data_IF_391030273370
#
_entry.id   IF_391030273370
#
_cell.length_a   1.000
_cell.length_b   1.000
_cell.length_c   1.000
_cell.angle_alpha   90.00
_cell.angle_beta   90.00
_cell.angle_gamma   90.00
#
_symmetry.space_group_name_H-M   'P 1'
#
loop_
_entity.id
_entity.type
_entity.pdbx_description
1 polymer ?
#
# COMPACT_ATOMS: atom_id res chain seq x y z
N UNK A 1 -15.60 8.34 12.79
CA UNK A 1 -15.39 9.63 12.93
C UNK A 1 -13.79 9.46 12.41
N UNK A 2 -13.49 10.42 10.83
CA UNK A 2 -12.19 10.27 10.39
C UNK A 2 -11.73 11.48 11.18
N UNK A 3 -10.21 11.25 12.09
CA UNK A 3 -9.23 12.20 12.48
C UNK A 3 -8.70 12.48 11.09
N UNK A 4 -9.18 13.33 10.44
CA UNK A 4 -7.87 14.12 9.38
C UNK A 4 -6.78 14.96 9.92
N UNK A 5 -5.71 14.07 10.07
CA UNK A 5 -4.76 14.94 10.17
C UNK A 5 -4.66 15.70 8.80
N UNK A 6 -5.20 16.70 8.34
CA UNK A 6 -4.81 17.61 7.55
C UNK A 6 -3.47 18.61 8.34
N UNK A 7 -2.36 17.98 7.84
CA UNK A 7 -1.03 18.60 8.02
C UNK A 7 -0.99 19.43 6.42
N UNK A 8 -1.58 21.08 6.95
CA UNK A 8 -1.38 22.06 5.97
C UNK A 8 0.05 22.46 5.82
N UNK A 9 0.91 21.93 4.99
CA UNK A 9 2.22 22.09 4.35
C UNK A 9 2.17 23.17 3.72
N UNK A 10 2.05 24.86 4.54
CA UNK A 10 1.72 26.26 4.06
C UNK A 10 3.19 26.51 3.65
N UNK A 11 3.68 26.10 2.71
CA UNK A 11 5.28 26.72 2.21
C UNK A 11 4.89 27.73 1.04
N UNK A 12 4.41 28.97 1.54
CA UNK A 12 4.08 30.21 0.92
C UNK A 12 5.66 30.77 0.55
N UNK A 13 5.98 30.40 -0.82
CA UNK A 13 6.65 31.51 -1.14
C UNK A 13 6.30 32.26 -2.33
N UNK A 14 6.04 33.27 -2.27
CA UNK A 14 5.43 34.37 -3.54
C UNK A 14 4.89 33.43 -4.86
N UNK A 15 4.31 33.57 -5.31
CA UNK A 15 3.72 33.09 -6.50
C UNK A 15 3.59 31.28 -6.66
N UNK A 16 3.06 30.70 -5.59
CA UNK A 16 2.97 29.57 -5.56
C UNK A 16 1.63 28.73 -5.52
N UNK A 17 0.73 28.05 -6.20
CA UNK A 17 -0.74 27.58 -6.06
C UNK A 17 -0.47 26.99 -4.65
N UNK A 18 -1.34 26.97 -4.14
CA UNK A 18 -1.41 25.62 -2.86
C UNK A 18 -1.64 24.30 -3.16
N UNK A 19 -0.23 23.22 -2.52
CA UNK A 19 -0.89 22.42 -2.91
C UNK A 19 -0.95 21.45 -1.68
N UNK A 20 -1.92 20.63 -1.39
CA UNK A 20 -2.17 19.88 -0.70
C UNK A 20 -2.14 18.07 -0.78
N UNK A 21 -1.51 17.83 0.40
CA UNK A 21 -1.22 16.19 0.49
C UNK A 21 -1.91 15.43 1.16
N UNK A 22 -2.82 14.19 0.54
CA UNK A 22 -3.09 13.17 1.17
C UNK A 22 -2.11 11.98 1.12
N UNK A 23 -2.37 11.56 2.67
CA UNK A 23 -1.64 9.56 2.64
C UNK A 23 -2.27 9.23 2.76
N UNK A 24 -2.11 8.14 2.56
CA UNK A 24 -2.70 6.33 2.79
C UNK A 24 -1.39 6.04 3.92
N UNK A 25 -1.90 5.49 5.09
CA UNK A 25 -1.05 4.88 5.73
C UNK A 25 -0.86 3.73 5.76
N UNK A 26 -1.68 2.92 5.12
CA UNK A 26 -1.85 1.66 4.93
C UNK A 26 -0.73 1.23 3.82
N UNK A 27 -1.04 1.80 2.83
CA UNK A 27 -0.42 1.25 1.54
C UNK A 27 1.11 2.19 1.26
N UNK A 28 1.05 3.61 2.00
CA UNK A 28 2.32 4.12 2.17
C UNK A 28 2.11 5.46 0.94
N UNK A 29 1.56 5.30 0.28
CA UNK A 29 0.97 6.03 -0.71
C UNK A 29 0.51 7.51 -0.84
N UNK A 30 0.68 8.51 -1.32
CA UNK A 30 0.53 10.28 -1.20
C UNK A 30 -0.12 10.21 -2.85
N UNK A 31 -1.04 11.27 -2.73
CA UNK A 31 -1.46 12.31 -3.68
C UNK A 31 -1.86 13.29 -3.56
N UNK A 32 -2.24 14.18 -4.26
CA UNK A 32 -1.71 15.89 -4.14
C UNK A 32 -3.34 16.54 -4.57
N UNK A 33 -3.34 17.49 -4.27
CA UNK A 33 -4.87 18.43 -4.98
C UNK A 33 -3.94 19.97 -5.13
N UNK A 34 -3.99 20.32 -6.51
CA UNK A 34 -3.20 21.71 -6.57
C UNK A 34 -4.22 22.65 -6.99
N UNK A 35 -4.65 23.92 -6.13
CA UNK A 35 -5.25 24.78 -6.23
C UNK A 35 -4.41 25.58 -7.86
N UNK A 36 -5.29 25.71 -8.60
CA UNK A 36 -4.66 26.39 -10.15
C UNK A 36 -4.85 27.67 -9.79
N UNK A 37 -5.28 28.51 -8.76
CA UNK A 37 -5.26 29.86 -8.67
C UNK A 37 -6.40 30.18 -9.71
N UNK A 38 -7.36 30.12 -10.67
CA UNK A 38 -8.22 30.28 -11.24
C UNK A 38 -9.87 30.01 -11.43
N UNK A 39 -9.79 29.63 -9.72
CA UNK A 39 -11.10 28.52 -9.54
C UNK A 39 -11.22 27.25 -9.74
N UNK A 40 -10.01 26.44 -10.58
CA UNK A 40 -9.95 25.34 -10.83
C UNK A 40 -9.14 24.43 -9.92
N UNK A 41 -9.09 23.17 -10.14
CA UNK A 41 -7.90 22.51 -8.82
C UNK A 41 -7.80 21.10 -10.34
N UNK A 42 -6.47 20.67 -10.17
CA UNK A 42 -5.56 19.42 -10.72
C UNK A 42 -5.93 18.23 -9.32
N UNK A 43 -5.65 17.05 -9.46
CA UNK A 43 -5.17 15.87 -8.37
C UNK A 43 -4.52 14.91 -9.32
N UNK A 44 -3.44 14.77 -8.06
CA UNK A 44 -2.51 13.55 -8.89
C UNK A 44 -2.19 12.36 -7.85
N UNK A 45 -2.22 11.38 -9.13
CA UNK A 45 -2.27 10.02 -7.86
C UNK A 45 -3.23 9.51 -7.16
N UNK A 46 -4.57 10.15 -7.43
CA UNK A 46 -5.49 9.65 -6.81
C UNK A 46 -5.95 8.34 -6.37
N UNK A 47 -6.40 7.87 -4.71
CA UNK A 47 -6.92 6.56 -5.12
C UNK A 47 -7.70 6.34 -5.45
N UNK A 48 -8.32 4.86 -5.28
CA UNK A 48 -9.88 4.20 -6.34
C UNK A 48 -11.31 5.15 -5.50
N UNK A 49 -10.99 5.92 -4.27
CA UNK A 49 -12.16 6.60 -3.69
C UNK A 49 -11.61 7.70 -2.70
N UNK A 50 -11.23 8.47 -4.26
CA UNK A 50 -10.79 10.04 -3.71
C UNK A 50 -11.27 10.93 -2.55
N UNK A 51 -11.92 10.45 -2.06
CA UNK A 51 -13.70 11.13 -1.08
C UNK A 51 -12.92 12.30 -0.34
N UNK A 52 -11.95 12.03 -0.18
CA UNK A 52 -10.87 13.57 1.02
C UNK A 52 -11.02 14.97 -0.20
N UNK A 53 -10.57 14.08 -1.43
CA UNK A 53 -9.81 15.37 -2.54
C UNK A 53 -10.81 15.93 -3.35
N UNK A 54 -12.10 15.46 -3.05
CA UNK A 54 -13.65 15.53 -3.82
C UNK A 54 -14.37 16.90 -2.39
N UNK A 55 -13.97 16.26 -1.34
CA UNK A 55 -14.45 17.16 -0.20
C UNK A 55 -13.61 18.79 -0.21
N UNK A 56 -12.27 18.17 -0.28
CA UNK A 56 -11.29 19.32 0.13
C UNK A 56 -11.82 20.67 -1.40
N UNK A 57 -11.83 19.93 -2.66
CA UNK A 57 -12.38 20.89 -3.90
C UNK A 57 -13.50 21.41 -3.59
N UNK A 58 -14.75 21.04 -3.07
CA UNK A 58 -15.59 21.43 -2.65
C UNK A 58 -16.22 22.59 -1.63
N UNK A 59 -14.87 22.19 -0.94
CA UNK A 59 -14.77 23.12 0.52
C UNK A 59 -13.95 24.51 -0.06
N UNK A 60 -13.34 24.42 -0.80
CA UNK A 60 -12.71 25.39 -1.93
C UNK A 60 -13.29 26.19 -2.40
N UNK A 61 -14.48 25.53 -2.90
CA UNK A 61 -14.95 26.58 -3.96
C UNK A 61 -14.28 26.11 -5.40
N UNK A 62 -13.83 25.20 -5.74
CA UNK A 62 -12.91 25.01 -6.68
C UNK A 62 -13.80 23.89 -7.97
N UNK A 63 -13.69 23.65 -8.79
CA UNK A 63 -13.59 22.86 -9.84
C UNK A 63 -12.85 21.98 -10.57
N UNK A 64 -12.94 20.38 -10.43
CA UNK A 64 -11.90 19.99 -10.50
C UNK A 64 -12.11 20.02 -12.23
N UNK A 65 -10.54 20.26 -12.69
CA UNK A 65 -10.28 20.07 -14.29
C UNK A 65 -9.11 19.26 -14.86
N UNK A 66 -8.86 18.75 -13.99
CA UNK A 66 -7.54 17.76 -14.44
C UNK A 66 -7.71 16.67 -13.05
N UNK A 67 -7.17 15.44 -13.75
CA UNK A 67 -6.74 14.31 -12.58
C UNK A 67 -5.42 13.56 -13.64
N UNK A 68 -4.52 13.61 -12.90
CA UNK A 68 -3.04 12.93 -13.35
C UNK A 68 -2.80 11.50 -12.81
N UNK A 69 -2.40 10.80 -13.26
CA UNK A 69 -1.49 9.40 -12.73
C UNK A 69 -0.26 9.76 -13.32
N UNK A 70 1.15 9.43 -13.01
CA UNK A 70 2.03 9.64 -13.00
C UNK A 70 3.07 8.04 -13.44
N UNK A 71 2.28 7.32 -13.21
CA UNK A 71 2.59 5.46 -13.83
C UNK A 71 1.52 4.63 -13.38
N UNK A 72 1.74 3.51 -14.09
CA UNK A 72 0.56 2.38 -13.83
C UNK A 72 1.10 1.61 -12.88
N UNK A 73 -0.05 2.45 -11.42
CA UNK A 73 0.21 2.18 -10.17
C UNK A 73 -0.19 0.55 -9.52
N UNK A 74 1.45 -0.48 -9.32
CA UNK A 74 1.43 -1.15 -8.80
C UNK A 74 0.38 -1.96 -7.66
N UNK A 75 0.71 -0.88 -6.62
CA UNK A 75 -0.01 -0.88 -5.72
C UNK A 75 -1.47 -0.50 -4.97
N UNK A 76 -2.11 0.18 -5.62
CA UNK A 76 -3.39 0.40 -5.68
C UNK A 76 -4.24 1.04 -6.95
N UNK A 77 -5.07 0.61 -7.10
CA UNK A 77 -6.26 1.04 -7.85
C UNK A 77 -6.52 2.31 -8.06
N UNK A 78 -6.23 2.81 -9.12
CA UNK A 78 -5.74 4.16 -9.25
C UNK A 78 -7.50 4.91 -9.72
N UNK A 79 -8.14 6.12 -9.09
CA UNK A 79 -9.07 6.59 -9.12
C UNK A 79 -9.18 7.61 -10.41
N UNK A 80 -8.38 8.33 -10.94
CA UNK A 80 -8.21 9.02 -12.24
C UNK A 80 -9.73 8.75 -13.27
N UNK A 81 -9.84 7.63 -13.92
CA UNK A 81 -10.45 7.41 -14.78
C UNK A 81 -12.13 7.86 -14.12
N UNK A 82 -12.25 7.09 -12.66
CA UNK A 82 -13.54 7.36 -12.34
C UNK A 82 -13.96 8.94 -11.96
N UNK A 83 -12.88 9.63 -11.04
CA UNK A 83 -13.05 10.48 -10.77
C UNK A 83 -13.15 11.85 -12.15
N UNK A 84 -12.49 11.67 -13.42
CA UNK A 84 -12.68 12.28 -14.16
C UNK A 84 -14.27 11.91 -15.12
N UNK A 85 -14.62 10.78 -15.14
CA UNK A 85 -15.57 10.29 -15.41
C UNK A 85 -17.11 11.21 -14.81
N UNK A 86 -16.83 11.44 -13.55
CA UNK A 86 -17.72 11.59 -12.59
C UNK A 86 -17.64 13.18 -12.74
N UNK A 87 -16.74 14.02 -12.98
CA UNK A 87 -16.35 15.55 -12.58
C UNK A 87 -16.38 16.30 -14.13
N UNK A 88 -16.28 15.68 -15.29
CA UNK A 88 -16.04 15.67 -16.34
C UNK A 88 -14.33 16.52 -16.73
N UNK A 89 -13.45 16.48 -15.41
CA UNK A 89 -11.91 16.82 -15.64
C UNK A 89 -11.68 15.75 -17.28
N UNK A 90 -10.29 16.62 -16.96
CA UNK A 90 -9.43 15.63 -18.00
C UNK A 90 -8.57 15.07 -17.24
N UNK A 91 -8.25 13.48 -17.46
CA UNK A 91 -7.21 12.64 -17.04
C UNK A 91 -6.29 12.50 -18.06
N UNK A 92 -4.96 13.00 -17.56
CA UNK A 92 -3.92 12.97 -18.21
C UNK A 92 -3.08 11.57 -17.62
N UNK A 93 -2.45 11.22 -18.59
CA UNK A 93 -1.66 10.09 -18.18
C UNK A 93 -0.25 9.73 -19.29
N UNK A 94 0.32 8.74 -19.05
CA UNK A 94 1.84 8.82 -20.07
C UNK A 94 1.15 7.69 -21.36
N UNK A 95 1.51 8.33 -22.53
CA UNK A 95 1.31 7.59 -23.58
C UNK A 95 1.62 6.47 -23.98
N UNK A 96 2.61 6.21 -23.30
CA UNK A 96 3.05 4.50 -23.38
C UNK A 96 2.92 3.70 -21.98
N UNK A 97 1.64 4.34 -21.14
CA UNK A 97 0.78 3.20 -20.33
C UNK A 97 -0.17 2.39 -21.60
N UNK A 98 -0.70 3.22 -22.07
CA UNK A 98 -1.90 2.67 -23.19
C UNK A 98 -3.26 2.00 -22.76
N UNK A 99 -3.65 3.27 -22.18
CA UNK A 99 -4.60 3.14 -21.07
C UNK A 99 -5.95 3.06 -21.96
N UNK A 100 -7.15 1.53 -21.76
CA UNK A 100 -7.95 1.46 -22.36
C UNK A 100 -9.32 2.57 -22.14
N UNK A 101 -8.94 3.29 -20.89
CA UNK A 101 -10.07 4.52 -20.64
C UNK A 101 -9.39 5.45 -21.23
N UNK A 102 -10.58 6.58 -21.34
CA UNK A 102 -10.62 7.21 -21.95
C UNK A 102 -9.39 8.47 -21.33
N UNK A 103 -8.29 9.32 -21.75
CA UNK A 103 -7.64 9.47 -20.98
C UNK A 103 -6.44 10.64 -22.33
N UNK A 104 -5.77 11.73 -22.04
CA UNK A 104 -5.00 12.66 -22.63
C UNK A 104 -3.99 12.17 -22.69
N UNK A 105 -3.23 11.03 -23.30
CA UNK A 105 -2.01 10.77 -23.55
C UNK A 105 -1.25 11.93 -23.44
N UNK A 106 0.08 11.91 -22.69
CA UNK A 106 1.27 12.89 -22.87
C UNK A 106 2.86 11.94 -23.00
N UNK A 107 3.67 12.44 -23.99
CA UNK A 107 4.83 12.36 -24.31
C UNK A 107 6.00 13.08 -23.30
N UNK A 108 7.28 12.03 -23.83
CA UNK A 108 8.42 13.43 -22.99
C UNK A 108 8.32 14.41 -23.36
N UNK A 109 8.85 15.42 -22.35
CA UNK A 109 8.60 17.30 -22.61
C UNK A 109 7.60 17.81 -23.16
N UNK A 110 6.41 16.94 -22.68
CA UNK A 110 5.31 17.76 -23.62
C UNK A 110 4.50 18.37 -22.79
N UNK A 111 3.92 19.65 -22.82
CA UNK A 111 3.39 20.38 -21.98
C UNK A 111 2.18 20.65 -22.25
N UNK A 112 1.34 20.63 -20.78
CA UNK A 112 -0.25 20.42 -20.71
C UNK A 112 -0.56 22.07 -19.96
N UNK A 113 -0.87 23.05 -20.64
CA UNK A 113 -1.23 24.01 -19.69
C UNK A 113 -2.66 23.62 -19.09
N UNK A 114 -2.25 23.96 -17.63
CA UNK A 114 -3.72 23.49 -16.74
C UNK A 114 -4.05 24.81 -16.30
N UNK A 115 -3.78 26.21 -16.66
CA UNK A 115 -4.79 27.31 -16.28
C UNK A 115 -3.75 28.28 -16.47
N UNK A 116 -3.92 29.63 -16.66
CA UNK A 116 -3.31 30.66 -17.42
C UNK A 116 -1.63 31.09 -16.88
N UNK A 117 -0.79 30.69 -16.79
CA UNK A 117 0.41 30.83 -16.71
C UNK A 117 0.89 29.79 -15.77
N UNK A 118 -0.09 28.43 -15.85
CA UNK A 118 0.29 27.28 -15.06
C UNK A 118 0.17 26.17 -16.31
N UNK A 119 1.35 25.24 -15.99
CA UNK A 119 2.02 24.76 -17.32
C UNK A 119 2.08 22.92 -16.40
N UNK A 120 2.14 22.63 -17.01
CA UNK A 120 2.75 20.84 -16.18
C UNK A 120 3.67 20.18 -17.58
N UNK A 121 4.65 20.08 -17.04
CA UNK A 121 5.74 19.07 -18.38
C UNK A 121 6.27 18.07 -18.24
N UNK A 122 5.21 17.22 -18.94
CA UNK A 122 5.72 15.51 -18.71
C UNK A 122 7.15 15.28 -18.67
N UNK A 123 7.98 14.46 -18.12
CA UNK A 123 8.98 14.06 -18.23
C UNK A 123 9.25 12.71 -18.36
N UNK A 124 9.96 11.72 -19.23
CA UNK A 124 9.51 10.58 -19.34
C UNK A 124 11.00 9.83 -17.90
N UNK A 125 10.34 9.17 -17.03
CA UNK A 125 11.14 8.98 -16.43
C UNK A 125 11.02 7.19 -15.65
N UNK A 126 11.54 6.36 -16.90
CA UNK A 126 11.11 5.29 -16.69
C UNK A 126 12.10 4.31 -15.45
N UNK A 127 11.74 3.32 -14.87
CA UNK A 127 12.79 2.60 -13.86
C UNK A 127 12.05 2.00 -13.11
N UNK A 128 10.89 3.30 -11.88
CA UNK A 128 10.46 2.26 -10.86
C UNK A 128 9.16 1.29 -12.15
N UNK A 129 8.39 2.04 -13.27
CA UNK A 129 7.60 1.40 -13.95
C UNK A 129 8.40 1.91 -15.04
N UNK A 130 7.91 0.90 -16.88
CA UNK A 130 8.35 1.78 -18.01
C UNK A 130 7.62 2.12 -18.26
N UNK A 131 6.37 2.94 -17.79
CA UNK A 131 5.51 4.50 -18.05
C UNK A 131 5.70 5.21 -17.64
N UNK A 132 6.73 5.22 -16.42
CA UNK A 132 6.80 6.17 -15.62
C UNK A 132 7.17 7.59 -16.02
N UNK A 133 6.44 9.06 -15.66
CA UNK A 133 6.79 9.95 -16.18
C UNK A 133 6.84 10.86 -14.79
N UNK A 134 7.62 11.73 -14.18
CA UNK A 134 7.33 12.76 -13.50
C UNK A 134 7.06 13.82 -14.29
N UNK A 135 6.16 14.79 -13.12
CA UNK A 135 5.69 15.55 -13.66
C UNK A 135 5.97 17.03 -12.76
N UNK A 136 6.58 18.03 -13.68
CA UNK A 136 7.15 19.32 -13.72
C UNK A 136 6.13 20.27 -14.00
N UNK A 137 5.70 20.91 -12.26
CA UNK A 137 4.59 22.25 -12.37
C UNK A 137 5.53 23.44 -12.14
N UNK A 138 4.86 24.39 -13.73
CA UNK A 138 5.96 25.40 -14.40
C UNK A 138 4.46 26.63 -13.51
N UNK A 139 4.79 27.69 -13.03
CA UNK A 139 4.19 28.51 -12.77
C UNK A 139 5.10 30.05 -13.65
N UNK A 140 4.54 30.54 -14.63
CA UNK A 140 4.89 31.63 -15.39
C UNK A 140 6.61 31.60 -15.30
N UNK A 141 6.82 30.49 -16.41
CA UNK A 141 7.68 30.01 -16.22
C UNK A 141 9.08 29.63 -15.82
N UNK A 142 8.15 29.63 -14.48
CA UNK A 142 10.02 28.91 -13.33
C UNK A 142 9.42 27.60 -12.67
N UNK A 143 9.98 27.15 -12.77
CA UNK A 143 9.61 25.27 -11.65
C UNK A 143 9.20 25.83 -10.56
N UNK A 144 7.88 25.13 -10.01
CA UNK A 144 7.32 25.52 -8.66
C UNK A 144 7.45 24.47 -7.69
N UNK A 145 7.22 23.28 -8.52
CA UNK A 145 7.18 21.45 -7.29
C UNK A 145 7.43 20.45 -8.74
N UNK A 146 7.61 19.51 -8.24
CA UNK A 146 8.19 18.41 -8.95
C UNK A 146 7.24 17.21 -8.27
N UNK A 147 5.93 17.04 -9.18
CA UNK A 147 5.69 15.37 -8.45
C UNK A 147 6.42 13.99 -8.96
N UNK A 148 7.31 13.84 -8.59
CA UNK A 148 8.20 12.64 -8.61
C UNK A 148 7.49 10.99 -8.65
N UNK A 149 6.82 10.63 -8.41
CA UNK A 149 5.73 9.50 -8.43
C UNK A 149 6.97 8.75 -7.80
N UNK A 150 7.03 7.36 -8.43
CA UNK A 150 8.16 6.25 -7.96
C UNK A 150 9.70 6.69 -8.48
N UNK A 151 9.93 7.92 -9.20
CA UNK A 151 11.22 7.49 -9.65
C UNK A 151 12.18 7.87 -8.55
N UNK A 152 12.02 9.23 -7.79
CA UNK A 152 12.43 9.82 -6.81
C UNK A 152 11.93 10.41 -5.55
N UNK A 153 11.96 9.28 -4.06
CA UNK A 153 11.20 9.71 -3.18
C UNK A 153 12.39 10.04 -1.79
N UNK A 154 11.84 10.37 -0.83
CA UNK A 154 12.58 11.00 0.50
C UNK A 154 13.61 9.97 1.08
N UNK A 155 14.56 10.09 0.54
CA UNK A 155 15.81 9.36 1.09
C UNK A 155 15.91 7.98 0.20
N UNK A 156 15.42 7.66 -1.11
CA UNK A 156 15.12 6.75 -1.31
C UNK A 156 14.91 7.09 -2.91
N UNK A 157 15.06 5.82 -3.50
CA UNK A 157 14.14 5.82 -5.05
C UNK A 157 13.14 4.33 -5.22
N UNK A 158 12.13 4.72 -6.66
CA UNK A 158 11.54 3.16 -6.40
C UNK A 158 12.35 1.92 -6.74
N UNK A 159 11.86 0.82 -6.47
CA UNK A 159 12.10 -0.53 -6.63
C UNK A 159 11.63 -0.24 -8.74
N UNK A 160 12.46 -1.32 -9.31
CA UNK A 160 13.08 -1.13 -10.83
C UNK A 160 12.32 -3.13 -10.86
N UNK A 161 11.58 -3.73 -9.64
CA UNK A 161 11.59 -5.03 -10.23
C UNK A 161 10.01 -5.50 -10.32
N UNK A 162 9.07 -4.67 -10.31
CA UNK A 162 8.04 -5.23 -10.19
C UNK A 162 6.80 -5.26 -11.38
N UNK A 163 7.23 -4.98 -12.29
CA UNK A 163 6.93 -5.32 -13.72
C UNK A 163 7.62 -6.93 -14.30
N UNK A 164 8.71 -7.81 -13.55
CA UNK A 164 9.30 -8.69 -13.36
C UNK A 164 10.59 -9.10 -13.16
N UNK A 165 11.29 -9.87 -12.76
CA UNK A 165 12.77 -10.05 -12.54
C UNK A 165 13.77 -9.85 -13.21
N UNK A 166 13.10 -9.56 -14.46
CA UNK A 166 14.27 -9.80 -15.83
C UNK A 166 14.13 -8.46 -16.09
N UNK A 167 13.55 -7.43 -15.72
CA UNK A 167 12.98 -6.26 -15.78
C UNK A 167 13.89 -5.28 -14.79
N UNK A 168 14.16 -6.03 -13.88
CA UNK A 168 14.81 -5.23 -12.48
C UNK A 168 15.88 -4.54 -12.81
N UNK A 169 17.16 -5.28 -13.52
CA UNK A 169 18.24 -4.52 -14.02
C UNK A 169 18.20 -3.71 -14.97
N UNK A 170 17.81 -3.80 -16.47
CA UNK A 170 17.21 -2.79 -17.02
C UNK A 170 16.59 -1.45 -16.49
N UNK A 171 15.76 -1.68 -15.88
CA UNK A 171 14.73 -0.73 -15.23
C UNK A 171 15.52 0.19 -14.60
N UNK A 172 16.49 -0.56 -13.45
CA UNK A 172 17.37 0.27 -12.84
C UNK A 172 18.54 1.07 -13.64
N UNK A 173 19.09 0.52 -14.41
CA UNK A 173 19.91 1.83 -15.50
C UNK A 173 19.06 2.88 -16.36
N UNK A 174 17.30 2.47 -16.73
CA UNK A 174 16.74 3.74 -16.98
C UNK A 174 16.18 4.29 -16.07
N UNK A 175 16.38 3.94 -14.59
CA UNK A 175 16.12 5.12 -13.17
C UNK A 175 17.10 5.85 -13.48
N UNK A 176 18.61 5.42 -13.51
CA UNK A 176 19.57 5.93 -13.56
C UNK A 176 19.62 7.05 -14.21
N UNK A 177 19.76 6.87 -15.35
CA UNK A 177 19.20 7.87 -16.21
C UNK A 177 18.29 9.14 -16.36
N UNK A 178 16.91 8.89 -15.85
CA UNK A 178 16.16 9.11 -15.60
C UNK A 178 16.07 10.42 -14.27
N UNK A 179 17.15 9.58 -13.10
CA UNK A 179 16.87 10.90 -12.12
C UNK A 179 18.20 11.89 -12.15
N UNK A 180 19.17 11.49 -13.65
CA UNK A 180 19.96 12.55 -13.80
C UNK A 180 19.54 13.94 -14.21
N UNK A 181 17.95 13.63 -15.24
CA UNK A 181 17.08 14.43 -15.73
C UNK A 181 17.19 15.64 -14.84
N UNK A 182 16.65 14.95 -13.52
CA UNK A 182 16.68 16.21 -12.32
C UNK A 182 17.82 16.90 -11.92
N UNK A 183 18.73 16.77 -12.19
CA UNK A 183 20.10 17.79 -12.13
C UNK A 183 19.70 19.20 -12.91
N UNK A 184 18.85 19.56 -13.68
CA UNK A 184 18.69 20.88 -14.21
C UNK A 184 17.69 20.99 -13.91
N UNK A 185 17.45 21.33 -12.41
CA UNK A 185 15.91 21.84 -12.05
C UNK A 185 16.37 22.20 -10.47
N UNK A 186 16.25 23.24 -9.87
CA UNK A 186 16.75 23.95 -8.47
C UNK A 186 17.12 23.13 -7.45
N UNK A 187 18.05 23.66 -6.21
CA UNK A 187 17.63 22.59 -5.14
C UNK A 187 16.84 23.41 -4.38
N UNK A 188 15.73 24.26 -4.89
CA UNK A 188 14.52 24.73 -3.97
C UNK A 188 13.60 23.83 -4.11
N UNK A 189 13.60 23.42 -5.68
CA UNK A 189 12.19 22.64 -5.85
C UNK A 189 11.69 21.75 -4.82
N UNK A 190 10.43 21.84 -4.91
CA UNK A 190 9.44 20.77 -3.77
C UNK A 190 9.52 19.68 -4.74
N UNK A 191 9.84 18.12 -3.56
CA UNK A 191 9.24 17.37 -4.10
C UNK A 191 8.29 16.41 -3.80
N UNK A 192 7.14 15.95 -4.60
CA UNK A 192 5.97 15.25 -4.32
C UNK A 192 6.38 13.84 -4.82
N UNK A 193 6.54 13.06 -3.54
CA UNK A 193 6.28 11.74 -4.06
C UNK A 193 5.26 11.04 -4.31
N UNK A 194 4.66 10.08 -4.65
CA UNK A 194 3.80 8.88 -4.81
C UNK A 194 3.85 8.00 -3.23
N UNK A 195 4.97 7.66 -3.74
CA UNK A 195 5.06 6.29 -2.49
C UNK A 195 5.83 7.24 -1.32
N UNK A 196 5.90 6.55 -0.47
CA UNK A 196 6.95 7.14 1.15
C UNK A 196 7.21 5.62 1.91
N UNK A 197 7.34 6.47 3.17
CA UNK A 197 6.88 5.51 4.20
C UNK A 197 6.03 4.65 4.44
N UNK A 198 5.98 3.01 4.81
CA UNK A 198 4.74 1.95 4.29
C UNK A 198 4.85 1.44 3.68
N UNK A 199 5.05 1.84 2.16
CA UNK A 199 4.77 1.85 0.74
C UNK A 199 6.15 0.55 0.81
N UNK A 200 5.21 -0.77 -0.10
CA UNK A 200 6.40 -2.03 -1.04
C UNK A 200 7.10 -1.32 -1.77
N UNK A 201 6.66 -0.60 -2.32
CA UNK A 201 7.27 0.14 -3.64
C UNK A 201 8.46 0.69 -3.60
N UNK A 202 9.50 0.62 -2.60
CA UNK A 202 10.37 1.66 -2.16
C UNK A 202 11.02 1.10 -0.89
N UNK A 203 12.24 0.82 -1.03
CA UNK A 203 13.74 0.66 -0.44
C UNK A 203 12.91 1.32 1.09
N UNK A 204 13.74 1.04 1.83
CA UNK A 204 13.50 1.87 3.68
C UNK A 204 13.81 3.40 3.54
N UNK A 205 13.00 4.18 3.55
CA UNK A 205 13.06 5.49 3.31
C UNK A 205 12.84 6.61 4.80
N UNK A 206 12.92 7.49 4.52
CA UNK A 206 12.39 8.43 5.42
C UNK A 206 10.89 8.72 5.82
N UNK A 207 10.94 8.82 7.35
CA UNK A 207 9.03 8.85 7.57
C UNK A 207 8.57 9.95 7.13
N UNK A 208 8.95 11.01 6.52
CA UNK A 208 8.65 12.17 5.62
C UNK A 208 7.97 11.74 4.20
N UNK A 209 6.81 12.68 3.79
CA UNK A 209 6.27 12.63 2.71
C UNK A 209 6.43 13.29 1.57
N UNK A 210 7.18 15.06 2.05
CA UNK A 210 8.00 15.39 1.23
C UNK A 210 8.97 16.22 1.09
N UNK A 211 9.67 16.56 0.05
CA UNK A 211 11.13 17.05 0.60
C UNK A 211 11.85 18.56 -0.82
N UNK A 212 12.64 18.69 -1.06
CA UNK A 212 13.60 19.28 -1.86
C UNK A 212 14.22 18.75 -2.23
N UNK A 213 14.21 19.48 -4.13
CA UNK A 213 15.58 18.27 -4.33
C UNK A 213 16.75 18.38 -4.00
N UNK A 214 17.25 19.73 -3.73
CA UNK A 214 19.00 20.20 -2.91
C UNK A 214 18.88 19.13 -1.73
N UNK A 215 17.94 18.84 -0.82
CA UNK A 215 17.86 17.70 0.07
C UNK A 215 17.93 16.43 0.23
N UNK A 216 17.51 15.98 -1.43
CA UNK A 216 17.82 15.09 -1.73
C UNK A 216 19.17 14.45 -2.63
N UNK A 217 19.45 15.44 -3.46
CA UNK A 217 20.85 15.55 -3.79
C UNK A 217 21.92 15.32 -2.44
N UNK A 218 21.76 15.97 -1.54
CA UNK A 218 23.14 16.19 -0.52
C UNK A 218 22.55 14.82 0.21
N UNK A 219 21.22 14.22 0.80
CA UNK A 219 20.81 13.11 1.54
C UNK A 219 20.64 11.76 1.22
N UNK A 220 20.09 11.58 0.15
CA UNK A 220 19.59 10.54 -0.62
C UNK A 220 20.19 9.66 -1.23
N UNK A 221 20.83 8.71 -0.18
CA UNK A 221 21.99 7.68 -0.45
C UNK A 221 21.86 6.97 -2.26
N UNK A 222 20.72 6.57 -2.85
CA UNK A 222 21.01 6.23 -3.94
C UNK A 222 21.15 7.78 -5.18
N UNK A 223 20.35 8.37 -4.94
CA UNK A 223 20.78 9.90 -5.90
C UNK A 223 21.56 10.19 -5.87
N UNK A 224 22.74 10.23 -4.89
CA UNK A 224 24.34 10.69 -4.91
C UNK A 224 25.09 10.11 -5.51
N UNK A 225 24.56 8.64 -5.80
CA UNK A 225 25.88 7.93 -6.45
C UNK A 225 25.88 7.70 -7.65
N UNK A 226 26.88 8.67 -8.51
CA UNK A 226 27.86 9.02 -9.98
C UNK A 226 28.04 7.74 -10.65
N UNK A 227 28.17 6.43 -10.42
CA UNK A 227 28.65 5.34 -10.81
C UNK A 227 27.25 4.35 -11.08
N UNK A 228 27.20 4.40 -12.75
CA UNK A 228 25.66 3.37 -13.05
C UNK A 228 26.17 2.22 -12.22
N UNK A 229 26.79 1.40 -12.45
CA UNK A 229 26.95 -0.03 -12.37
C UNK A 229 27.06 -0.19 -10.54
N UNK A 230 27.48 0.90 -9.56
CA UNK A 230 27.38 1.03 -8.36
C UNK A 230 25.61 1.23 -8.21
N UNK A 231 25.05 2.50 -8.89
CA UNK A 231 23.83 2.65 -8.30
C UNK A 231 23.03 1.23 -8.66
N UNK A 232 22.66 0.81 -9.98
CA UNK A 232 22.17 -0.49 -10.28
C UNK A 232 22.46 -1.80 -8.90
N UNK A 233 23.93 -1.77 -8.87
CA UNK A 233 23.82 -3.15 -8.06
C UNK A 233 23.81 -2.89 -6.51
N UNK A 234 23.84 -1.81 -5.82
CA UNK A 234 22.60 -0.88 -4.59
C UNK A 234 21.32 -1.18 -4.62
N UNK A 235 21.11 -0.45 -5.64
CA UNK A 235 19.31 -0.60 -5.61
C UNK A 235 18.76 -1.78 -5.48
N UNK A 236 19.21 -2.56 -6.47
CA UNK A 236 19.27 -4.27 -6.92
C UNK A 236 19.50 -4.73 -5.73
N UNK A 237 20.18 -4.84 -4.83
CA UNK A 237 20.23 -5.59 -3.69
C UNK A 237 19.75 -5.07 -2.30
N UNK A 238 19.02 -3.98 -2.71
CA UNK A 238 18.28 -3.47 -1.17
C UNK A 238 16.80 -4.14 -1.67
N UNK A 239 16.59 -4.64 -2.74
CA UNK A 239 14.91 -4.94 -2.84
C UNK A 239 14.51 -5.86 -1.39
N UNK A 240 13.92 -6.17 -0.97
CA UNK A 240 12.97 -6.77 -0.13
C UNK A 240 11.69 -7.95 -1.07
N UNK A 241 11.02 -8.63 -0.23
CA UNK A 241 9.76 -9.04 -0.92
C UNK A 241 8.50 -7.73 -0.97
N UNK A 242 7.48 -7.95 -1.86
CA UNK A 242 6.72 -7.58 -1.94
C UNK A 242 5.42 -8.26 -2.15
N UNK A 243 4.03 -7.17 -1.89
CA UNK A 243 2.61 -8.30 -1.85
C UNK A 243 2.72 -8.79 -3.23
N UNK A 244 2.06 -9.70 -3.53
CA UNK A 244 1.98 -10.84 -4.92
C UNK A 244 0.66 -10.26 -6.06
N UNK A 245 0.01 -9.01 -5.46
CA UNK A 245 -0.98 -8.38 -6.04
C UNK A 245 -0.56 -7.44 -7.36
N UNK A 246 0.53 -7.16 -6.74
CA UNK A 246 1.25 -5.72 -7.93
C UNK A 246 1.61 -6.29 -8.90
N UNK A 247 1.76 -7.63 -9.11
CA UNK A 247 2.06 -8.56 -10.43
C UNK A 247 0.60 -7.88 -11.27
N UNK A 248 -0.81 -7.49 -10.61
CA UNK A 248 -2.03 -8.10 -11.23
C UNK A 248 -2.21 -6.40 -11.10
N UNK A 249 -2.18 -5.43 -10.47
CA UNK A 249 -2.86 -4.15 -10.54
C UNK A 249 -2.41 -3.03 -11.96
N UNK A 250 -0.99 -3.21 -12.28
CA UNK A 250 -0.90 -2.62 -13.74
C UNK A 250 -1.66 -2.87 -14.77
N UNK A 251 -1.92 -4.42 -14.89
CA UNK A 251 -3.11 -4.68 -15.99
C UNK A 251 -4.68 -3.87 -16.01
N UNK A 252 -5.01 -4.39 -14.38
CA UNK A 252 -6.23 -4.02 -14.00
C UNK A 252 -6.49 -2.37 -14.06
N UNK A 253 -5.31 -1.50 -13.71
CA UNK A 253 -5.01 0.03 -14.22
C UNK A 253 -5.26 0.05 -15.87
N UNK A 254 -4.19 -0.09 -16.15
CA UNK A 254 -4.72 -0.30 -18.02
C UNK A 254 -5.90 -0.90 -18.79
N UNK A 255 -6.54 -1.64 -17.90
CA UNK A 255 -7.83 -1.74 -18.63
C UNK A 255 -8.93 -0.87 -18.07
N UNK A 256 -9.07 -0.53 -17.29
CA UNK A 256 -9.72 -0.02 -16.17
C UNK A 256 -10.31 -0.33 -15.31
N UNK A 257 -10.55 0.09 -14.08
CA UNK A 257 -11.21 -0.79 -13.21
C UNK A 257 -12.43 -0.63 -13.29
N UNK A 258 -13.41 -1.28 -12.20
CA UNK A 258 -15.17 -1.57 -12.12
C UNK A 258 -14.92 -0.03 -11.60
N UNK A 259 -15.90 0.89 -12.17
CA UNK A 259 -16.25 2.11 -11.83
C UNK A 259 -17.45 1.90 -10.42
N UNK A 260 -17.55 2.76 -9.80
CA UNK A 260 -18.09 2.49 -8.25
C UNK A 260 -18.87 4.31 -8.11
N UNK A 261 -19.79 4.71 -8.17
CA UNK A 261 -20.44 6.24 -7.77
C UNK A 261 -20.15 6.28 -6.37
N UNK A 262 -20.06 5.14 -5.70
CA UNK A 262 -20.15 5.03 -4.04
C UNK A 262 -19.74 3.41 -3.41
N UNK A 263 -18.70 3.58 -2.19
CA UNK A 263 -19.04 2.66 -1.76
C UNK A 263 -19.68 1.66 -1.65
N UNK A 264 -19.59 0.33 -2.21
CA UNK A 264 -20.62 -0.76 -2.08
C UNK A 264 -20.86 -1.31 -0.66
N UNK A 265 -22.23 -1.37 -0.44
CA UNK A 265 -22.24 -2.18 1.14
C UNK A 265 -22.37 -4.00 0.80
N UNK A 266 -21.67 -4.43 2.18
CA UNK A 266 -21.85 -5.73 2.15
C UNK A 266 -22.85 -6.44 2.27
N UNK A 267 -23.53 -7.65 2.13
CA UNK A 267 -24.55 -8.35 1.72
C UNK A 267 -24.65 -9.19 3.48
N UNK A 268 -25.82 -9.07 3.78
CA UNK A 268 -25.78 -10.03 5.26
C UNK A 268 -25.75 -11.07 4.72
N UNK A 269 -25.48 -12.35 5.46
CA UNK A 269 -25.46 -13.45 4.79
C UNK A 269 -25.78 -14.30 6.28
N UNK A 270 -26.24 -15.71 6.38
CA UNK A 270 -26.27 -16.22 7.25
C UNK A 270 -25.86 -17.19 7.54
N UNK A 271 -25.48 -17.74 8.57
CA UNK A 271 -24.41 -18.75 8.82
C UNK A 271 -24.45 -19.82 7.99
N UNK A 272 -25.64 -20.36 7.41
CA UNK A 272 -26.05 -21.68 6.45
C UNK A 272 -24.89 -21.09 5.33
N UNK A 273 -24.83 -19.86 4.79
CA UNK A 273 -24.67 -18.96 3.49
C UNK A 273 -23.13 -18.70 3.53
N UNK A 274 -22.78 -18.74 4.73
CA UNK A 274 -21.25 -18.61 5.06
C UNK A 274 -20.24 -20.02 4.64
N UNK A 275 -21.25 -21.19 5.65
CA UNK A 275 -20.77 -22.62 5.94
C UNK A 275 -20.90 -23.23 3.86
N UNK A 276 -21.52 -22.99 3.27
CA UNK A 276 -21.68 -23.04 2.12
C UNK A 276 -20.55 -22.67 1.62
N UNK A 277 -20.45 -21.12 1.53
CA UNK A 277 -19.05 -20.73 0.78
C UNK A 277 -17.43 -21.08 1.18
N UNK A 278 -17.52 -21.03 2.34
CA UNK A 278 -16.04 -22.27 2.76
C UNK A 278 -15.68 -23.98 2.48
N UNK A 279 -17.28 -24.31 1.71
CA UNK A 279 -17.61 -25.55 1.25
C UNK A 279 -17.31 -25.55 -0.15
N UNK A 280 -17.70 -24.24 -0.87
CA UNK A 280 -17.16 -24.11 -2.22
C UNK A 280 -16.02 -23.49 -2.28
N UNK A 281 -14.68 -23.87 -1.70
CA UNK A 281 -13.33 -22.98 -1.23
C UNK A 281 -13.55 -21.60 -1.38
N UNK A 282 -14.40 -21.11 -0.75
CA UNK A 282 -14.90 -19.58 -0.47
C UNK A 282 -13.88 -18.76 0.62
N UNK A 283 -13.03 -17.93 0.25
CA UNK A 283 -12.54 -17.21 1.45
C UNK A 283 -12.84 -16.48 2.95
N UNK A 284 -13.30 -17.28 3.60
CA UNK A 284 -14.06 -16.34 5.18
C UNK A 284 -12.35 -15.00 5.89
N UNK A 285 -12.25 -14.04 5.68
CA UNK A 285 -11.94 -13.09 6.45
C UNK A 285 -12.21 -12.73 7.65
N UNK A 286 -11.44 -12.74 8.97
CA UNK A 286 -12.47 -12.26 10.04
C UNK A 286 -11.36 -11.44 10.33
N UNK A 287 -12.26 -10.14 10.37
CA UNK A 287 -11.39 -8.51 10.31
C UNK A 287 -11.57 -7.78 11.95
N UNK A 288 -12.16 -9.15 12.80
CA UNK A 288 -12.16 -8.34 14.09
C UNK A 288 -10.47 -8.18 14.76
N UNK A 289 -10.32 -7.65 15.52
CA UNK A 289 -8.57 -7.82 16.48
C UNK A 289 -8.62 -9.04 16.31
N UNK A 290 -7.42 -9.05 16.58
CA UNK A 290 -6.93 -10.20 16.53
C UNK A 290 -6.91 -11.36 18.01
N UNK A 291 -7.47 -10.47 19.47
CA UNK A 291 -7.52 -10.98 20.51
C UNK A 291 -9.16 -11.28 20.29
N UNK A 292 -10.07 -11.03 19.86
CA UNK A 292 -11.49 -11.90 19.20
C UNK A 292 -11.38 -13.17 18.65
N UNK A 293 -10.53 -13.16 17.75
CA UNK A 293 -9.95 -14.15 16.95
C UNK A 293 -9.76 -15.11 17.82
N UNK A 294 -8.51 -15.34 18.66
CA UNK A 294 -8.14 -16.17 19.22
C UNK A 294 -9.14 -16.70 20.15
N UNK A 295 -9.94 -16.28 20.83
CA UNK A 295 -11.02 -16.65 21.71
C UNK A 295 -12.41 -17.29 21.05
N UNK A 296 -12.80 -17.54 19.84
CA UNK A 296 -13.20 -17.77 18.92
C UNK A 296 -13.35 -17.31 17.27
N UNK A 297 -13.25 -18.26 16.77
CA UNK A 297 -13.17 -17.86 14.91
C UNK A 297 -14.18 -19.02 14.44
N UNK A 298 -14.10 -19.07 13.28
CA UNK A 298 -15.02 -19.89 12.30
C UNK A 298 -13.27 -20.48 11.67
N UNK A 299 -13.92 -22.05 12.03
CA UNK A 299 -12.75 -23.15 11.80
C UNK A 299 -12.66 -22.70 9.86
N UNK A 300 -10.99 -22.47 10.01
CA UNK A 300 -10.42 -22.48 8.02
C UNK A 300 -11.13 -20.51 7.85
N UNK A 301 -11.45 -20.07 8.32
CA UNK A 301 -11.22 -18.88 8.49
C UNK A 301 -9.63 -18.04 8.41
N UNK A 302 -9.46 -16.66 7.87
CA UNK A 302 -7.92 -16.59 7.97
C UNK A 302 -8.53 -14.63 8.81
N UNK A 303 -7.71 -14.77 9.44
CA UNK A 303 -7.49 -13.22 10.60
C UNK A 303 -6.90 -12.33 9.93
N UNK A 304 -7.61 -11.44 9.62
CA UNK A 304 -7.06 -10.32 9.39
C UNK A 304 -7.46 -9.11 9.44
N UNK A 305 -6.84 -8.16 10.52
CA UNK A 305 -7.63 -7.26 11.47
C UNK A 305 -7.94 -5.43 10.73
N UNK A 306 -8.83 -5.25 10.65
CA UNK A 306 -9.18 -4.38 9.69
C UNK A 306 -8.95 -3.31 10.60
N UNK A 307 -7.77 -2.61 10.07
CA UNK A 307 -6.31 -1.41 10.61
C UNK A 307 -6.09 -0.97 9.00
N UNK A 308 -4.95 0.29 9.03
CA UNK A 308 -4.99 1.14 8.56
C UNK A 308 -3.88 -0.01 7.21
N UNK A 309 -2.90 -0.61 7.37
CA UNK A 309 -2.67 -1.75 6.77
C UNK A 309 -3.55 -3.18 6.39
N UNK A 310 -4.55 -3.39 6.71
CA UNK A 310 -5.75 -4.53 6.24
C UNK A 310 -5.28 -4.36 5.04
N UNK A 311 -5.44 -4.00 3.79
CA UNK A 311 -5.56 -4.08 2.42
C UNK A 311 -3.73 -4.12 1.72
N UNK A 312 -2.83 -3.90 2.59
CA UNK A 312 -1.53 -4.83 2.19
C UNK A 312 -1.55 -6.11 2.82
N UNK A 313 -2.13 -6.61 3.50
CA UNK A 313 -1.98 -8.42 4.30
C UNK A 313 -3.17 -8.71 3.32
N UNK A 314 -4.26 -8.33 2.92
CA UNK A 314 -5.39 -8.79 1.88
C UNK A 314 -4.94 -9.27 0.82
N UNK A 315 -4.17 -8.03 0.41
CA UNK A 315 -3.69 -8.48 -1.20
C UNK A 315 -2.20 -9.62 -1.39
N UNK A 316 -1.80 -9.08 -0.30
CA UNK A 316 -0.59 -10.65 -0.02
C UNK A 316 -1.04 -11.97 -0.27
N UNK A 317 -2.29 -11.78 0.84
CA UNK A 317 -2.51 -12.95 1.30
C UNK A 317 -3.30 -14.19 0.26
N UNK A 318 -4.39 -13.25 -0.30
CA UNK A 318 -5.58 -13.97 -0.64
C UNK A 318 -5.18 -13.23 -1.99
N UNK A 319 -5.61 -14.24 -3.17
CA UNK A 319 -6.00 -13.48 -4.74
C UNK A 319 -7.14 -12.98 -4.97
N UNK A 320 -6.91 -11.59 -5.38
CA UNK A 320 -8.09 -10.87 -5.63
C UNK A 320 -9.35 -11.73 -6.59
N UNK A 321 -9.15 -12.64 -7.43
CA UNK A 321 -9.94 -13.24 -8.08
C UNK A 321 -11.17 -14.54 -6.67
N UNK A 322 -10.21 -14.31 -5.58
CA UNK A 322 -11.01 -15.05 -4.21
C UNK A 322 -12.49 -14.44 -4.12
N UNK A 323 -13.45 -15.42 -3.97
CA UNK A 323 -14.67 -14.85 -3.04
C UNK A 323 -14.48 -14.34 -1.65
N UNK A 324 -14.88 -13.06 -1.55
CA UNK A 324 -14.38 -12.97 0.21
C UNK A 324 -15.88 -12.79 0.84
N UNK A 325 -16.02 -13.29 1.69
CA UNK A 325 -16.76 -13.05 3.12
C UNK A 325 -16.03 -12.82 4.09
N UNK A 326 -16.71 -11.93 5.03
CA UNK A 326 -16.12 -11.13 6.18
C UNK A 326 -16.49 -11.67 7.76
N UNK A 327 -16.11 -11.51 8.29
CA UNK A 327 -16.55 -11.58 9.66
C UNK A 327 -16.06 -10.36 10.70
N UNK A 328 -17.11 -9.64 11.26
CA UNK A 328 -17.17 -8.02 11.69
C UNK A 328 -17.65 -7.74 13.66
N UNK A 329 -16.84 -7.02 13.85
CA UNK A 329 -17.71 -7.03 15.09
C UNK A 329 -18.66 -5.38 14.71
N UNK A 330 -19.85 -5.47 15.48
CA UNK A 330 -20.76 -4.61 15.14
C UNK A 330 -20.36 -3.04 14.87
N UNK A 331 -19.03 -2.59 15.43
CA UNK A 331 -18.28 -1.12 15.73
C UNK A 331 -17.57 -0.90 14.44
N UNK A 332 -17.48 -1.97 13.67
CA UNK A 332 -16.24 -1.74 12.59
C UNK A 332 -16.92 -1.04 11.35
N UNK A 333 -15.87 -0.29 10.94
CA UNK A 333 -16.61 0.42 9.62
C UNK A 333 -16.39 -0.47 8.68
N UNK A 334 -17.52 -1.00 8.04
CA UNK A 334 -17.52 -1.27 6.81
C UNK A 334 -17.61 -0.95 5.43
N UNK A 335 -17.62 0.69 5.52
CA UNK A 335 -17.19 1.34 4.09
C UNK A 335 -15.76 1.24 4.35
N UNK A 336 -15.37 1.70 5.54
CA UNK A 336 -13.91 1.41 5.33
C UNK A 336 -12.95 -0.35 5.06
N UNK A 337 -13.80 -1.22 5.74
CA UNK A 337 -13.23 -2.38 4.55
C UNK A 337 -13.58 -2.84 3.36
N UNK A 338 -14.78 -2.26 2.64
CA UNK A 338 -15.28 -2.01 1.38
C UNK A 338 -14.01 -1.17 0.23
N UNK A 339 -13.54 -0.02 0.83
CA UNK A 339 -12.66 0.63 0.41
C UNK A 339 -11.58 -0.05 0.42
N UNK A 340 -10.37 -0.17 1.45
CA UNK A 340 -9.26 -1.02 1.69
C UNK A 340 -9.76 -2.26 0.93
N UNK A 341 -10.48 -3.17 0.76
CA UNK A 341 -10.48 -4.04 -0.57
C UNK A 341 -10.74 -3.94 -2.14
N UNK A 342 -11.26 -3.03 -1.91
CA UNK A 342 -11.60 -1.93 -3.64
C UNK A 342 -10.13 -1.63 -4.03
N UNK A 343 -9.85 -0.82 -3.06
CA UNK A 343 -8.02 -0.14 -3.30
C UNK A 343 -6.88 -1.10 -3.96
N UNK A 344 -7.46 -2.75 -3.72
CA UNK A 344 -6.20 -3.77 -3.92
C UNK A 344 -6.67 -4.34 -4.71
N UNK A 345 -7.87 -3.92 -5.34
CA UNK A 345 -8.20 -4.96 -6.62
C UNK A 345 -9.42 -5.87 -6.28
N UNK A 346 -9.56 -6.32 -4.80
CA UNK A 346 -10.56 -7.18 -4.63
C UNK A 346 -11.85 -7.03 -4.90
N UNK A 347 -12.57 -6.91 -5.84
CA UNK A 347 -13.77 -6.50 -6.14
C UNK A 347 -15.04 -7.94 -6.01
N UNK A 348 -14.62 -9.11 -5.48
CA UNK A 348 -15.14 -10.23 -5.18
C UNK A 348 -16.14 -10.29 -3.93
N UNK A 349 -16.55 -9.49 -3.32
CA UNK A 349 -17.01 -9.05 -1.73
C UNK A 349 -18.53 -9.52 -1.77
N UNK A 350 -18.73 -11.07 -1.42
CA UNK A 350 -19.74 -11.43 -1.17
C UNK A 350 -20.81 -11.37 -0.34
N UNK A 351 -19.90 -10.72 0.78
CA UNK A 351 -20.98 -10.10 1.81
C UNK A 351 -19.89 -10.17 3.52
N UNK A 352 -21.46 -9.81 3.78
CA UNK A 352 -21.00 -10.30 5.61
C UNK A 352 -21.86 -11.18 6.29
N UNK A 353 -20.51 -11.76 7.35
CA UNK A 353 -21.73 -12.92 8.48
C UNK A 353 -22.90 -11.58 9.19
N UNK A 354 -24.43 -11.85 8.78
CA UNK A 354 -24.84 -11.02 9.43
C UNK A 354 -25.25 -11.80 11.34
N UNK A 355 -24.64 -10.76 12.22
CA UNK A 355 -24.71 -10.79 13.31
C UNK A 355 -23.14 -11.10 13.66
N UNK A 356 -22.41 -11.57 12.77
CA UNK A 356 -21.17 -11.40 13.52
C UNK A 356 -20.75 -13.41 13.71
N UNK A 357 -19.88 -13.53 15.07
CA UNK A 357 -19.59 -15.01 15.62
C UNK A 357 -19.86 -15.30 16.48
N UNK A 358 -21.17 -14.63 17.29
CA UNK A 358 -22.32 -15.30 17.59
C UNK A 358 -23.45 -15.79 17.37
N UNK A 359 -23.67 -14.84 15.76
CA UNK A 359 -24.51 -16.00 14.89
C UNK A 359 -24.24 -17.28 14.59
N UNK A 360 -22.93 -16.90 14.16
CA UNK A 360 -22.25 -18.12 14.07
C UNK A 360 -22.71 -19.72 14.94
N UNK A 361 -22.27 -19.35 16.14
CA UNK A 361 -21.94 -20.32 17.43
C UNK A 361 -23.77 -20.46 17.97
N UNK A 362 -24.74 -19.70 17.74
CA UNK A 362 -25.99 -19.70 18.18
C UNK A 362 -26.58 -20.42 17.32
N UNK A 363 -25.81 -20.80 15.93
CA UNK A 363 -26.63 -21.89 14.93
C UNK A 363 -26.41 -22.98 15.12
N UNK A 364 -25.64 -23.49 16.31
CA UNK A 364 -24.71 -24.74 16.73
C UNK A 364 -23.38 -24.75 16.18
N UNK A 365 -23.09 -24.02 15.22
CA UNK A 365 -21.64 -24.36 14.54
C UNK A 365 -20.23 -24.57 15.45
N UNK A 366 -19.55 -24.94 15.31
CA UNK A 366 -17.90 -24.64 15.77
C UNK A 366 -17.26 -23.68 15.64
N UNK A 367 -16.74 -23.25 16.79
CA UNK A 367 -15.98 -22.25 16.58
C UNK A 367 -14.40 -22.81 17.18
N UNK A 368 -13.16 -22.50 16.66
CA UNK A 368 -12.07 -22.92 17.16
C UNK A 368 -11.45 -21.73 17.69
N UNK A 369 -10.13 -21.85 18.33
CA UNK A 369 -9.54 -21.02 19.27
C UNK A 369 -7.66 -21.19 18.86
N UNK A 370 -7.10 -20.01 18.81
CA UNK A 370 -6.04 -19.93 19.22
C UNK A 370 -5.31 -19.60 20.12
N UNK A 371 -4.66 -19.88 21.03
CA UNK A 371 -3.71 -19.27 22.18
C UNK A 371 -2.97 -18.13 21.98
N UNK A 372 -3.23 -16.87 22.64
CA UNK A 372 -2.44 -16.07 22.92
C UNK A 372 -1.57 -16.41 24.36
N UNK A 373 -0.59 -16.23 23.96
CA UNK A 373 0.69 -16.95 25.25
C UNK A 373 1.42 -15.70 25.29
N UNK A 374 2.12 -15.37 26.79
CA UNK A 374 2.76 -14.40 27.39
C UNK A 374 4.40 -15.55 27.02
N UNK A 375 5.20 -14.42 26.89
CA UNK A 375 6.56 -14.71 26.90
C UNK A 375 7.11 -16.38 27.36
N UNK A 376 7.14 -16.64 29.19
CA UNK A 376 7.47 -17.25 29.84
C UNK A 376 6.67 -18.53 29.43
N UNK A 377 5.17 -18.68 28.55
CA UNK A 377 4.62 -19.89 28.32
C UNK A 377 4.85 -20.28 26.68
N UNK A 378 5.43 -19.61 26.07
CA UNK A 378 6.14 -20.27 24.73
C UNK A 378 6.48 -21.28 24.91
N UNK A 379 6.36 -22.18 23.66
CA UNK A 379 6.56 -23.84 23.92
C UNK A 379 7.12 -23.62 22.23
N UNK A 380 7.55 -24.77 21.67
CA UNK A 380 7.76 -25.16 20.54
C UNK A 380 8.90 -24.48 19.64
N UNK A 381 8.97 -24.50 18.48
CA UNK A 381 9.67 -23.91 17.78
C UNK A 381 9.26 -22.12 17.41
N UNK A 382 9.77 -21.01 17.62
CA UNK A 382 9.50 -20.13 17.55
C UNK A 382 9.35 -19.96 15.91
N UNK A 383 8.44 -19.34 15.37
CA UNK A 383 8.51 -18.45 14.27
C UNK A 383 8.41 -17.12 13.90
N UNK A 384 9.42 -16.26 13.55
CA UNK A 384 9.04 -14.91 13.41
C UNK A 384 8.71 -14.35 12.05
N UNK A 385 7.61 -13.89 11.94
CA UNK A 385 7.00 -13.31 10.53
C UNK A 385 6.94 -12.12 10.36
N UNK A 386 7.68 -11.46 10.54
CA UNK A 386 8.05 -10.08 10.38
C UNK A 386 8.77 -9.96 9.15
N UNK A 387 9.05 -9.00 8.57
CA UNK A 387 10.16 -8.96 7.16
C UNK A 387 11.24 -9.27 7.84
N UNK A 388 12.35 -9.73 6.65
CA UNK A 388 13.99 -9.89 6.77
C UNK A 388 14.54 -8.67 7.82
N UNK A 389 14.24 -7.50 7.20
CA UNK A 389 14.87 -6.36 7.70
C UNK A 389 14.54 -6.45 9.21
N UNK A 390 13.69 -6.50 9.67
CA UNK A 390 12.90 -6.70 10.86
C UNK A 390 13.22 -6.86 11.66
N UNK A 391 13.19 -8.99 11.01
CA UNK A 391 13.96 -9.73 11.67
C UNK A 391 15.66 -9.56 11.96
N UNK A 392 16.21 -9.01 10.81
CA UNK A 392 17.82 -8.70 11.29
C UNK A 392 18.11 -7.86 12.13
N UNK A 393 17.41 -6.64 12.47
CA UNK A 393 17.45 -5.64 13.40
C UNK A 393 17.66 -6.30 14.88
N UNK A 394 16.40 -7.15 14.97
CA UNK A 394 16.38 -7.94 16.11
C UNK A 394 15.56 -8.89 16.68
N UNK A 395 15.65 -10.13 16.85
CA UNK A 395 15.15 -11.12 16.60
C UNK A 395 15.13 -12.47 18.27
N UNK A 396 14.01 -13.15 18.70
CA UNK A 396 13.91 -13.94 19.50
C UNK A 396 15.00 -15.36 18.86
N UNK A 397 16.59 -15.40 19.76
CA UNK A 397 17.62 -16.42 19.99
C UNK A 397 16.83 -17.84 19.13
N UNK A 398 16.81 -18.42 18.13
CA UNK A 398 17.08 -19.79 17.42
C UNK A 398 15.18 -19.19 16.71
N UNK A 399 14.40 -18.46 16.35
CA UNK A 399 13.38 -18.10 15.83
C UNK A 399 14.04 -18.42 14.20
N UNK A 400 12.74 -18.93 13.59
CA UNK A 400 12.73 -19.35 12.08
C UNK A 400 11.90 -18.00 11.99
N UNK A 401 13.14 -17.41 10.36
CA UNK A 401 12.55 -16.11 10.17
C UNK A 401 11.91 -16.90 8.95
N UNK A 402 10.41 -16.13 8.91
CA UNK A 402 9.58 -17.12 7.67
C UNK A 402 8.53 -15.82 7.42
N UNK A 403 8.49 -14.77 6.79
CA UNK A 403 8.26 -13.46 6.67
C UNK A 403 6.41 -14.49 6.11
N UNK A 404 5.62 -13.19 6.78
CA UNK A 404 4.08 -13.66 6.53
C UNK A 404 3.63 -14.50 5.58
N UNK A 405 3.89 -13.30 3.89
CA UNK A 405 3.52 -13.79 2.85
C UNK A 405 3.79 -15.32 2.43
N UNK A 406 5.10 -16.15 3.10
CA UNK A 406 5.38 -17.27 2.72
C UNK A 406 5.05 -18.51 3.43
N UNK A 407 4.28 -18.53 4.85
CA UNK A 407 3.90 -18.88 6.01
C UNK A 407 3.64 -19.98 5.32
N UNK A 408 2.02 -20.08 4.09
CA UNK A 408 1.37 -21.02 3.57
C UNK A 408 2.13 -21.94 2.36
N UNK A 409 3.39 -21.76 2.33
CA UNK A 409 3.97 -22.65 1.07
C UNK A 409 5.71 -23.01 2.07
N UNK A 410 5.31 -22.85 3.38
CA UNK A 410 6.70 -22.95 4.19
C UNK A 410 6.62 -24.55 4.54
N UNK A 411 8.00 -25.17 4.37
CA UNK A 411 8.24 -26.93 4.73
C UNK A 411 8.79 -26.36 6.42
N UNK A 412 7.44 -26.94 7.40
CA UNK A 412 7.68 -27.08 8.63
C UNK A 412 7.70 -28.21 8.96
N UNK A 413 8.57 -28.48 9.90
CA UNK A 413 8.75 -29.79 10.90
C UNK A 413 7.42 -30.10 11.55
N UNK A 414 7.01 -31.14 12.29
CA UNK A 414 5.82 -31.72 13.16
C UNK A 414 6.19 -30.94 14.14
N UNK A 415 5.11 -30.32 15.24
CA UNK A 415 5.33 -30.21 16.64
C UNK A 415 4.75 -28.92 16.86
N UNK A 416 4.99 -28.06 18.19
CA UNK A 416 4.17 -27.42 18.47
C UNK A 416 5.15 -25.92 18.08
N UNK A 417 4.45 -25.16 17.47
CA UNK A 417 4.74 -23.93 17.37
C UNK A 417 4.34 -22.59 17.71
N UNK A 418 5.39 -21.62 18.19
CA UNK A 418 4.81 -19.89 18.77
C UNK A 418 5.32 -19.39 17.28
N UNK A 419 3.85 -18.39 17.36
CA UNK A 419 4.00 -17.64 16.03
C UNK A 419 4.33 -16.00 16.69
N UNK A 420 5.48 -15.05 16.53
CA UNK A 420 5.39 -13.75 16.56
C UNK A 420 5.30 -13.25 15.62
N UNK A 421 4.91 -11.73 16.08
CA UNK A 421 5.48 -10.39 14.79
C UNK A 421 5.84 -9.29 15.56
N UNK A 422 5.38 -7.91 15.40
CA UNK A 422 5.73 -7.34 16.42
C UNK A 422 4.43 -6.81 17.46
N UNK A 423 3.26 -7.19 17.03
CA UNK A 423 2.11 -6.63 18.06
C UNK A 423 1.13 -7.81 17.67
N UNK A 424 1.32 -9.03 17.60
CA UNK A 424 0.53 -9.86 17.34
C UNK A 424 -0.38 -10.08 16.32
N UNK A 425 -0.69 -8.95 15.45
CA UNK A 425 -1.59 -8.75 14.45
C UNK A 425 -1.36 -9.64 12.99
N UNK A 426 0.11 -10.24 13.19
CA UNK A 426 0.96 -10.59 11.55
C UNK A 426 0.52 -11.87 11.75
N UNK A 427 1.33 -12.22 13.52
CA UNK A 427 1.41 -13.58 13.75
C UNK A 427 -0.13 -14.75 14.08
N UNK A 428 -1.24 -13.51 14.40
CA UNK A 428 -2.34 -14.08 14.54
C UNK A 428 -2.99 -14.96 12.80
N UNK A 429 -2.59 -13.44 12.19
CA UNK A 429 -2.77 -14.13 10.77
C UNK A 429 -2.18 -15.45 10.27
N UNK A 430 -0.43 -15.57 10.60
CA UNK A 430 -0.15 -16.85 10.21
C UNK A 430 -0.40 -17.92 10.68
N UNK A 431 -0.82 -17.75 12.03
CA UNK A 431 -1.40 -19.10 12.47
C UNK A 431 -3.23 -19.84 12.71
N UNK A 432 -3.42 -18.60 11.94
CA UNK A 432 -5.20 -18.76 11.26
C UNK A 432 -4.99 -19.78 9.96
N UNK A 433 -3.76 -19.56 9.33
CA UNK A 433 -2.91 -20.35 7.86
C UNK A 433 -2.31 -21.71 8.38
N UNK A 434 -1.40 -21.65 9.30
CA UNK A 434 -1.25 -22.37 9.61
C UNK A 434 -2.22 -23.48 10.24
N UNK A 435 -3.34 -22.85 11.37
CA UNK A 435 -4.37 -23.97 11.15
C UNK A 435 -5.31 -24.27 10.20
N UNK A 436 -5.16 -23.59 8.92
CA UNK A 436 -5.98 -24.05 8.31
C UNK A 436 -5.60 -25.20 7.19
N UNK A 437 -3.57 -25.56 7.54
CA UNK A 437 -3.08 -26.42 6.69
C UNK A 437 -3.09 -27.60 7.94
N UNK A 438 -3.63 -27.36 8.61
CA UNK A 438 -3.84 -28.73 9.76
C UNK A 438 -2.40 -29.11 10.44
N UNK A 439 -2.13 -27.91 11.09
CA UNK A 439 -1.02 -27.88 11.71
C UNK A 439 -1.95 -26.99 13.15
N UNK A 440 -2.45 -28.04 13.95
CA UNK A 440 -3.39 -28.12 15.30
C UNK A 440 -2.21 -26.91 16.23
N UNK A 441 -1.58 -27.48 16.61
CA UNK A 441 -0.50 -26.84 17.87
C UNK A 441 0.28 -25.72 17.88
N UNK A 442 -0.09 -24.98 17.24
CA UNK A 442 -0.08 -23.15 16.83
C UNK A 442 -1.09 -22.24 18.44
N UNK A 443 -0.01 -21.66 18.43
CA UNK A 443 -0.06 -20.17 19.59
C UNK A 443 0.34 -18.85 18.84
N UNK A 444 0.45 -17.95 19.71
CA UNK A 444 0.72 -17.05 19.01
C UNK A 444 1.74 -15.89 20.57
N UNK A 445 2.39 -15.36 20.26
CA UNK A 445 2.58 -14.83 21.85
C UNK A 445 2.18 -13.29 21.54
N UNK A 446 1.60 -12.85 22.75
CA UNK A 446 0.89 -11.41 23.25
C UNK A 446 1.91 -10.61 23.05
N UNK A 447 2.67 -10.05 21.96
CA UNK A 447 3.44 -8.81 22.14
C UNK A 447 4.46 -9.01 20.65
N UNK A 448 5.80 -8.83 20.81
CA UNK A 448 6.81 -9.05 20.10
C UNK A 448 8.23 -9.09 20.66
N UNK A 449 9.65 -8.98 19.63
CA UNK A 449 10.76 -9.65 20.17
C UNK A 449 10.99 -8.26 21.99
N UNK A 450 10.73 -7.29 21.19
CA UNK A 450 11.12 -6.46 23.14
C UNK A 450 10.11 -7.14 24.11
N UNK A 451 8.78 -7.45 23.80
CA UNK A 451 8.04 -7.92 24.95
C UNK A 451 8.68 -9.20 25.66
N UNK A 452 9.38 -10.03 24.65
CA UNK A 452 9.92 -11.62 25.31
C UNK A 452 11.12 -11.06 26.00
N UNK A 453 11.62 -10.28 25.14
CA UNK A 453 13.57 -9.80 25.73
C UNK A 453 12.80 -9.25 27.48
N UNK A 454 12.53 -8.22 27.39
CA UNK A 454 11.37 -7.91 28.48
C UNK A 454 11.36 -9.20 29.99
N UNK A 455 10.60 -9.54 29.74
CA UNK A 455 9.66 -10.70 30.39
C UNK A 455 10.51 -11.54 30.60
N UNK A 456 11.79 -12.07 29.67
CA UNK A 456 12.73 -12.94 30.15
C UNK A 456 14.18 -13.00 30.49
N UNK A 457 14.53 -11.34 30.57
CA UNK A 457 15.65 -11.03 30.55
C UNK A 457 16.77 -11.26 29.85
N UNK A 458 16.33 -11.85 28.43
CA UNK A 458 17.46 -12.18 27.77
C UNK A 458 17.88 -11.65 26.45
N UNK A 459 18.81 -11.00 25.90
CA UNK A 459 19.10 -10.12 24.45
C UNK A 459 18.99 -11.05 23.50
N UNK A 460 17.88 -10.04 22.87
CA UNK A 460 17.84 -10.17 21.10
C UNK A 460 18.79 -10.40 20.40
N UNK A 461 18.86 -11.23 19.11
CA UNK A 461 19.88 -11.65 18.67
C UNK A 461 19.89 -10.08 16.94
N UNK A 462 20.80 -10.07 16.91
CA UNK A 462 21.16 -9.07 15.32
C UNK A 462 21.95 -10.15 14.01
N UNK A 463 21.39 -9.84 13.32
CA UNK A 463 21.97 -10.41 11.63
C UNK A 463 20.95 -11.23 11.22
N UNK A 464 21.45 -12.13 10.58
CA UNK A 464 20.83 -13.40 10.05
C UNK A 464 20.79 -14.30 10.26
#
# INVERSE_FOLDING_TARGET
>A
MFKESFEQTDQRGEGVHSIYDFVDEGLGHSSYVIDLGDGTAAVVDPPRFPIAHEALVERLCLRLAWTLDTHSHADYVTGSPALAGRTGATFVAPAVSQLDSPHRPVGDCEVVTLADGVELVAWATPGHTPDHHAYVLVEHGTPGALFSGGSLMVGTVGRTDLNGPELAVPLAHDMFVALRRFDQLPDELAVYPTHGAGSFCSAPGASQRTSTLGLERATNPLFSIADEDEFVARLVAGFGTFPSYFALLPELNRRGPTRYDFIPHLTRLRPDDVARHLAEDGVVVDARPAKAFSIGHIPGSVSNTLRPVFASWLGWLIQPSRPLVFVLDPDQDRDDLVRQCLDVGHEHLVGELGGGIDAWANSGRPTHTIPLVEAAAMTGQVIDVRQANEYASGHVPGALSIELGAVAESELADGPFTVMCGHGERAMTAASILRAHGRPDVAVLDGGPDTWSAATGRTLKTGR
#
